data_IF_872520956672
#
_entry.id   IF_872520956672
#
_cell.length_a   1.000
_cell.length_b   1.000
_cell.length_c   1.000
_cell.angle_alpha   90.00
_cell.angle_beta   90.00
_cell.angle_gamma   90.00
#
_symmetry.space_group_name_H-M   'P 1'
#
loop_
_entity.id
_entity.type
_entity.pdbx_description
1 polymer ?
#
# COMPACT_ATOMS: atom_id res chain seq x y z
N UNK A 1 52.33 6.53 6.36
CA UNK A 1 51.70 6.02 5.22
C UNK A 1 50.82 4.60 5.33
N UNK A 2 51.98 3.77 5.74
CA UNK A 2 51.03 2.51 5.93
C UNK A 2 49.62 2.05 6.64
N UNK A 3 49.60 3.38 7.76
CA UNK A 3 48.90 3.13 9.02
C UNK A 3 47.70 4.09 8.97
N UNK A 4 47.83 4.49 7.68
CA UNK A 4 46.58 5.74 7.06
C UNK A 4 45.90 5.03 6.08
N UNK A 5 46.87 3.91 5.43
CA UNK A 5 46.41 2.91 4.55
C UNK A 5 45.21 2.29 5.19
N UNK A 6 45.80 1.22 6.18
CA UNK A 6 45.24 0.23 7.10
C UNK A 6 44.39 0.67 7.84
N UNK A 7 44.12 2.09 7.83
CA UNK A 7 42.49 2.59 9.02
C UNK A 7 41.63 2.85 7.75
N UNK A 8 41.95 2.94 6.51
CA UNK A 8 41.29 3.57 5.38
C UNK A 8 40.99 2.05 4.81
N UNK A 9 41.04 1.29 5.05
CA UNK A 9 41.06 -0.32 4.68
C UNK A 9 39.73 -0.41 5.44
N UNK A 10 40.11 -0.91 6.60
CA UNK A 10 39.30 -1.08 8.29
C UNK A 10 38.02 -0.23 7.93
N UNK A 11 37.89 1.20 7.76
CA UNK A 11 37.01 1.99 7.05
C UNK A 11 35.76 1.57 6.46
N UNK A 12 36.57 1.01 5.48
CA UNK A 12 36.10 0.53 3.85
C UNK A 12 35.21 -0.68 4.09
N UNK A 13 35.81 -1.55 4.91
CA UNK A 13 35.14 -2.75 5.79
C UNK A 13 33.71 -2.75 6.59
N UNK A 14 34.01 -1.94 7.53
CA UNK A 14 33.00 -1.28 8.46
C UNK A 14 32.12 -0.49 7.49
N UNK A 15 32.11 -0.24 6.50
CA UNK A 15 31.17 0.72 6.25
C UNK A 15 30.22 0.15 5.13
N UNK A 16 31.00 -0.97 4.56
CA UNK A 16 29.93 -2.38 3.62
C UNK A 16 29.20 -2.91 4.66
N UNK A 17 29.24 -2.90 5.61
CA UNK A 17 27.98 -3.67 6.75
C UNK A 17 27.19 -3.16 6.78
N UNK A 18 26.42 -2.60 6.68
CA UNK A 18 25.29 -1.49 6.85
C UNK A 18 24.14 -1.91 5.64
N UNK A 19 24.28 -2.78 4.76
CA UNK A 19 23.05 -3.70 3.98
C UNK A 19 22.34 -4.62 3.88
N UNK A 20 22.25 -5.16 5.47
CA UNK A 20 21.31 -5.77 6.13
C UNK A 20 20.41 -4.85 6.70
N UNK A 21 19.74 -4.22 5.41
CA UNK A 21 18.27 -3.89 5.88
C UNK A 21 17.49 -5.35 6.51
N UNK A 22 17.94 -5.88 7.72
CA UNK A 22 17.30 -6.77 8.46
C UNK A 22 15.44 -6.03 8.25
N UNK A 23 14.61 -6.82 7.86
CA UNK A 23 13.01 -5.78 8.27
C UNK A 23 12.96 -5.69 9.21
N UNK A 24 11.96 -4.53 9.29
CA UNK A 24 11.35 -4.62 11.18
C UNK A 24 10.55 -5.83 11.35
N UNK A 25 11.02 -6.61 12.56
CA UNK A 25 10.10 -7.27 13.01
C UNK A 25 9.05 -7.16 13.49
N UNK A 26 7.85 -8.10 12.76
CA UNK A 26 6.59 -7.50 13.16
C UNK A 26 5.39 -8.98 13.97
N UNK A 27 4.71 -8.53 15.26
CA UNK A 27 4.39 -9.84 15.59
C UNK A 27 2.58 -9.48 15.26
N UNK A 28 2.65 -10.57 14.58
CA UNK A 28 1.30 -10.40 13.57
C UNK A 28 0.26 -11.35 14.69
N UNK A 29 0.53 -12.17 15.18
CA UNK A 29 -0.28 -12.83 16.46
C UNK A 29 0.32 -12.95 17.93
N UNK A 30 0.57 -13.33 18.88
CA UNK A 30 1.21 -13.63 19.64
C UNK A 30 2.06 -14.86 19.75
N UNK A 31 1.73 -15.91 18.58
CA UNK A 31 3.13 -16.93 18.09
C UNK A 31 3.40 -16.71 16.84
N UNK A 32 3.30 -15.87 16.10
CA UNK A 32 3.75 -15.61 14.66
C UNK A 32 4.48 -13.95 14.33
N UNK A 33 5.44 -14.12 13.61
CA UNK A 33 6.34 -13.27 13.29
C UNK A 33 6.54 -12.96 12.04
N UNK A 34 6.62 -11.98 11.55
CA UNK A 34 7.21 -11.44 9.90
C UNK A 34 7.85 -10.14 10.30
N UNK A 35 8.93 -10.20 9.03
CA UNK A 35 9.84 -8.86 8.77
C UNK A 35 8.85 -8.05 8.18
N UNK A 36 8.76 -6.67 8.16
CA UNK A 36 7.95 -5.90 7.33
C UNK A 36 9.36 -5.05 6.79
N UNK A 37 9.96 -4.80 5.25
CA UNK A 37 10.83 -3.65 4.68
C UNK A 37 10.93 -2.37 5.73
N UNK A 38 9.48 -1.69 5.74
CA UNK A 38 9.50 -0.61 6.60
C UNK A 38 7.73 -0.45 7.51
N UNK A 39 8.06 0.37 8.18
CA UNK A 39 7.16 0.26 9.42
C UNK A 39 5.57 -0.19 9.04
N UNK A 40 5.02 -1.38 9.60
CA UNK A 40 3.67 -1.75 9.03
C UNK A 40 2.93 -0.78 9.89
N UNK A 41 1.97 0.10 8.71
CA UNK A 41 0.45 0.25 9.68
C UNK A 41 -0.37 -1.06 9.63
N UNK A 42 -1.18 -1.22 10.71
CA UNK A 42 -2.17 -1.60 10.92
C UNK A 42 -3.76 -1.56 10.93
N UNK A 43 -4.32 -2.35 10.69
CA UNK A 43 -5.86 -1.76 10.79
C UNK A 43 -6.69 -3.26 11.30
N UNK A 44 -7.50 -2.88 12.42
CA UNK A 44 -8.18 -4.08 13.27
C UNK A 44 -9.91 -3.59 13.21
N UNK A 45 -10.03 -4.93 12.06
CA UNK A 45 -11.81 -5.22 12.17
C UNK A 45 -12.74 -6.29 13.55
N UNK A 46 -13.30 -6.65 13.26
CA UNK A 46 -14.19 -7.57 14.24
C UNK A 46 -13.74 -9.08 13.93
N UNK A 47 -13.02 -9.28 12.95
CA UNK A 47 -12.93 -10.60 12.10
C UNK A 47 -11.13 -10.89 11.46
N UNK A 48 -10.65 -9.87 11.54
CA UNK A 48 -9.35 -9.50 10.50
C UNK A 48 -8.69 -8.57 11.11
N UNK A 49 -7.52 -8.86 11.25
CA UNK A 49 -5.90 -7.55 11.81
C UNK A 49 -5.19 -7.97 10.20
N UNK A 50 -5.22 -6.83 9.71
CA UNK A 50 -4.37 -6.43 8.14
C UNK A 50 -2.91 -5.81 8.54
N UNK A 51 -2.06 -6.10 8.26
CA UNK A 51 -0.45 -5.34 8.69
C UNK A 51 -0.37 -5.13 6.93
N UNK A 52 -0.32 -3.75 6.61
CA UNK A 52 0.69 -3.38 5.60
C UNK A 52 2.02 -2.29 5.45
N UNK A 53 2.81 -2.81 4.61
CA UNK A 53 3.85 -1.85 4.13
C UNK A 53 4.06 -1.73 2.74
N UNK A 54 4.83 -0.74 2.37
CA UNK A 54 5.00 -0.42 1.02
C UNK A 54 6.76 0.39 0.99
N UNK A 55 7.34 -0.07 -0.28
CA UNK A 55 8.52 0.50 -0.62
C UNK A 55 8.37 0.62 -1.83
N UNK A 56 9.71 1.00 -2.25
CA UNK A 56 10.11 1.23 -3.90
C UNK A 56 10.04 -0.40 -4.43
N UNK A 57 9.75 -1.69 -3.93
CA UNK A 57 9.79 -2.82 -4.84
C UNK A 57 8.47 -2.97 -5.20
N UNK A 58 7.58 -2.87 -3.54
CA UNK A 58 6.06 -3.28 -3.33
C UNK A 58 4.81 -3.14 -2.03
N UNK A 59 4.18 -3.46 -2.30
CA UNK A 59 3.27 -3.95 -1.25
C UNK A 59 2.90 -5.41 -0.41
N UNK A 60 3.12 -5.21 0.79
CA UNK A 60 3.97 -6.04 1.56
C UNK A 60 2.18 -6.16 2.52
N UNK A 61 1.89 -7.19 2.83
CA UNK A 61 0.49 -7.40 3.44
C UNK A 61 0.91 -8.33 4.11
N UNK A 62 0.33 -8.80 5.75
CA UNK A 62 -0.13 -9.54 6.14
C UNK A 62 -1.72 -9.79 6.80
N UNK A 63 -2.68 -10.44 6.90
CA UNK A 63 -3.55 -10.47 7.39
C UNK A 63 -3.79 -12.04 8.20
N UNK A 64 -4.56 -11.72 8.88
CA UNK A 64 -4.92 -12.92 10.55
C UNK A 64 -6.41 -12.91 11.06
N UNK A 65 -6.68 -13.68 10.44
CA UNK A 65 -8.18 -14.24 11.17
C UNK A 65 -8.17 -15.18 11.77
N UNK A 66 -8.95 -14.71 13.13
CA UNK A 66 -8.92 -16.28 13.69
C UNK A 66 -10.59 -16.75 13.41
N UNK A 67 -10.70 -18.06 14.08
CA UNK A 67 -11.62 -18.88 13.62
C UNK A 67 -12.45 -18.89 15.15
N UNK A 68 -13.46 -19.37 15.28
CA UNK A 68 -14.46 -19.90 16.80
C UNK A 68 -13.83 -21.16 16.70
N UNK A 69 -14.04 -21.56 18.05
CA UNK A 69 -13.72 -22.89 18.17
C UNK A 69 -14.20 -23.93 17.28
N UNK A 70 -15.71 -23.54 17.71
CA UNK A 70 -16.72 -24.62 16.27
C UNK A 70 -16.15 -24.58 14.76
N UNK A 71 -15.87 -23.27 14.38
CA UNK A 71 -14.96 -23.60 12.96
C UNK A 71 -13.43 -24.15 12.96
N UNK A 72 -12.73 -24.20 13.93
CA UNK A 72 -11.61 -24.43 13.99
C UNK A 72 -11.57 -26.03 14.28
N UNK A 73 -12.97 -26.47 14.98
CA UNK A 73 -13.01 -28.04 15.33
C UNK A 73 -13.64 -28.61 14.26
N UNK A 74 -13.64 -27.80 12.83
CA UNK A 74 -14.13 -28.67 11.96
C UNK A 74 -12.91 -29.01 10.85
N UNK A 75 -11.84 -28.35 11.16
CA UNK A 75 -10.59 -28.28 10.19
C UNK A 75 -9.64 -29.61 10.83
N UNK A 76 -9.71 -30.24 10.11
CA UNK A 76 -8.99 -31.95 10.16
C UNK A 76 -7.51 -31.48 9.24
N UNK A 77 -6.43 -32.02 9.59
CA UNK A 77 -5.54 -32.39 8.55
C UNK A 77 -5.57 -32.83 7.02
N UNK A 78 -6.44 -33.44 6.91
CA UNK A 78 -7.05 -33.64 5.49
C UNK A 78 -7.95 -32.66 4.95
N UNK A 79 -8.28 -31.79 5.86
CA UNK A 79 -9.29 -30.82 4.83
C UNK A 79 -8.07 -29.27 4.52
N UNK A 80 -7.22 -29.23 4.87
CA UNK A 80 -6.40 -28.03 5.18
C UNK A 80 -5.75 -27.96 3.79
N UNK A 81 -6.06 -28.99 2.64
CA UNK A 81 -5.94 -28.25 1.38
C UNK A 81 -7.15 -27.60 0.91
N UNK A 82 -7.85 -28.54 0.80
CA UNK A 82 -9.38 -27.45 1.03
C UNK A 82 -9.55 -26.49 1.25
N UNK A 83 -9.10 -26.42 2.13
CA UNK A 83 -9.45 -24.80 3.47
C UNK A 83 -9.00 -23.74 3.06
N UNK A 84 -7.43 -24.32 2.28
CA UNK A 84 -6.34 -23.57 1.53
C UNK A 84 -6.92 -22.91 -0.19
N UNK A 85 -7.29 -24.15 -0.56
CA UNK A 85 -7.95 -24.17 -2.00
C UNK A 85 -9.60 -22.76 -2.08
N UNK A 86 -10.44 -22.83 -0.79
CA UNK A 86 -11.47 -21.93 -0.46
C UNK A 86 -10.77 -20.75 -0.20
N UNK A 87 -9.80 -20.48 0.69
CA UNK A 87 -8.98 -19.03 0.68
C UNK A 87 -8.87 -18.35 -1.00
N UNK A 88 -8.08 -18.96 -1.20
CA UNK A 88 -7.20 -18.91 -2.36
C UNK A 88 -8.04 -18.78 -3.10
N UNK A 89 -9.68 -19.23 -3.76
CA UNK A 89 -10.04 -19.28 -4.94
C UNK A 89 -11.20 -18.01 -4.22
N UNK A 90 -11.51 -17.61 -2.83
CA UNK A 90 -12.45 -16.30 -2.77
C UNK A 90 -11.74 -15.46 -2.82
N UNK A 91 -10.28 -15.51 -2.57
CA UNK A 91 -9.67 -13.80 -2.89
C UNK A 91 -9.18 -13.97 -4.66
N UNK A 92 -9.03 -14.69 -5.45
CA UNK A 92 -9.05 -14.55 -7.00
C UNK A 92 -10.30 -14.53 -7.40
N UNK A 93 -11.55 -14.72 -7.25
CA UNK A 93 -12.76 -14.28 -7.52
C UNK A 93 -13.11 -13.14 -7.11
N UNK A 94 -12.42 -12.81 -6.05
CA UNK A 94 -12.91 -10.75 -5.33
C UNK A 94 -12.07 -10.15 -6.09
N UNK A 95 -10.73 -10.79 -6.46
CA UNK A 95 -9.97 -9.34 -7.72
C UNK A 95 -10.13 -9.58 -9.24
N UNK A 96 -11.26 -10.74 -9.60
CA UNK A 96 -11.47 -11.22 -10.71
C UNK A 96 -10.29 -11.58 -11.62
N UNK A 97 -9.18 -12.24 -10.97
CA UNK A 97 -8.08 -12.42 -11.05
C UNK A 97 -8.10 -14.16 -11.89
N UNK A 98 -6.56 -14.43 -13.08
CA UNK A 98 -6.39 -15.41 -13.02
C UNK A 98 -5.18 -16.06 -12.80
N UNK A 99 -5.28 -17.25 -12.52
CA UNK A 99 -4.19 -18.08 -11.44
C UNK A 99 -3.34 -18.67 -12.48
N UNK A 100 -2.27 -18.30 -11.94
CA UNK A 100 -0.55 -18.61 -12.43
C UNK A 100 -0.26 -20.14 -11.98
N UNK A 101 0.21 -19.81 -10.57
CA UNK A 101 0.45 -21.13 -9.94
C UNK A 101 -0.18 -21.42 -8.75
N UNK A 102 0.15 -22.92 -8.40
CA UNK A 102 -0.47 -23.01 -6.66
C UNK A 102 0.41 -24.02 -5.89
N UNK A 103 1.14 -24.26 -5.04
CA UNK A 103 1.99 -25.34 -4.96
C UNK A 103 1.86 -24.90 -3.37
N UNK A 104 2.21 -26.57 -3.46
CA UNK A 104 1.99 -26.40 -1.29
C UNK A 104 3.55 -26.45 -1.24
N UNK A 105 3.63 -25.99 0.17
CA UNK A 105 4.70 -25.29 0.05
C UNK A 105 5.19 -25.62 2.33
N UNK A 106 6.49 -25.55 3.02
CA UNK A 106 6.46 -25.62 4.15
C UNK A 106 6.98 -25.17 4.43
N UNK A 107 6.39 -24.59 5.96
CA UNK A 107 7.27 -23.24 6.61
C UNK A 107 7.23 -23.95 8.19
N UNK A 108 8.71 -24.21 8.47
CA UNK A 108 8.71 -24.68 9.66
C UNK A 108 8.07 -26.28 10.42
N UNK A 109 7.46 -27.28 9.48
CA UNK A 109 7.08 -27.95 8.57
C UNK A 109 5.50 -27.73 8.88
N UNK A 110 4.83 -26.38 8.66
CA UNK A 110 3.45 -26.46 8.78
C UNK A 110 2.90 -26.33 7.15
N UNK A 111 2.37 -27.30 6.63
CA UNK A 111 1.87 -27.08 5.36
C UNK A 111 1.14 -25.57 5.15
N UNK A 112 2.00 -25.39 4.03
CA UNK A 112 0.98 -23.60 3.19
C UNK A 112 0.80 -24.04 1.96
N UNK A 113 -0.13 -23.17 1.40
CA UNK A 113 -0.27 -22.41 -0.21
C UNK A 113 0.67 -21.56 -0.65
N UNK A 114 1.35 -21.73 -1.42
CA UNK A 114 1.66 -20.64 -2.59
C UNK A 114 1.05 -20.39 -3.25
N UNK A 115 0.40 -19.14 -4.05
CA UNK A 115 0.13 -18.71 -5.32
C UNK A 115 0.69 -17.96 -5.76
N UNK A 116 0.77 -17.60 -7.30
CA UNK A 116 0.87 -16.65 -7.87
C UNK A 116 -0.77 -16.54 -8.59
N UNK A 117 -1.13 -15.01 -8.71
CA UNK A 117 -2.48 -14.51 -9.91
C UNK A 117 -1.89 -13.25 -10.19
N UNK A 118 -2.50 -13.12 -11.49
CA UNK A 118 -3.00 -11.72 -12.38
C UNK A 118 -4.27 -11.45 -11.95
N UNK A 119 -4.43 -10.06 -11.23
CA UNK A 119 -5.44 -9.35 -11.30
C UNK A 119 -5.30 -8.55 -12.78
N UNK A 120 -6.87 -7.96 -13.12
CA UNK A 120 -7.04 -6.81 -13.76
C UNK A 120 -6.02 -5.32 -13.39
N UNK A 121 -4.98 -5.13 -14.27
CA UNK A 121 -4.91 -3.63 -14.33
C UNK A 121 -5.70 -2.54 -13.82
N UNK A 122 -5.71 -1.95 -12.57
CA UNK A 122 -6.32 -0.99 -11.78
C UNK A 122 -5.67 0.21 -11.42
N UNK A 123 -5.93 1.34 -11.85
CA UNK A 123 -5.11 2.37 -11.81
C UNK A 123 -4.66 2.29 -10.37
N UNK A 124 -3.30 2.19 -9.85
CA UNK A 124 -2.32 2.20 -8.68
C UNK A 124 -1.82 0.97 -8.24
N UNK A 125 -2.34 -0.22 -8.75
CA UNK A 125 -2.27 -1.33 -8.04
C UNK A 125 -1.64 -2.66 -9.23
N UNK A 126 -0.27 -3.35 -8.57
CA UNK A 126 -0.11 -4.52 -9.68
C UNK A 126 -0.71 -5.39 -10.20
N UNK A 127 -0.93 -5.94 -10.96
CA UNK A 127 -1.51 -6.87 -12.02
C UNK A 127 -0.94 -8.48 -11.12
N UNK A 128 0.45 -8.78 -11.19
CA UNK A 128 1.26 -9.78 -10.94
C UNK A 128 0.98 -9.32 -9.46
N UNK A 129 0.78 -10.25 -8.59
CA UNK A 129 0.46 -10.47 -7.28
C UNK A 129 1.00 -12.06 -6.46
N UNK A 130 1.04 -12.63 -5.76
CA UNK A 130 1.93 -13.65 -4.88
C UNK A 130 0.85 -13.59 -3.98
N UNK A 131 0.62 -14.75 -3.02
CA UNK A 131 -0.17 -14.76 -1.93
C UNK A 131 0.54 -16.39 -1.11
N UNK A 132 0.62 -16.10 -0.06
CA UNK A 132 0.90 -17.64 1.28
C UNK A 132 -0.39 -17.76 2.22
N UNK A 133 -1.04 -18.65 2.22
CA UNK A 133 -1.08 -18.95 2.93
C UNK A 133 -1.19 -20.16 3.89
N UNK A 134 -1.31 -19.49 5.29
CA UNK A 134 -1.20 -20.60 6.56
C UNK A 134 -2.09 -20.70 7.54
N UNK A 135 -2.47 -22.58 8.32
CA UNK A 135 -3.50 -22.67 8.90
C UNK A 135 -2.61 -23.06 10.37
N UNK A 136 -2.67 -22.15 11.35
CA UNK A 136 -2.23 -22.57 12.88
C UNK A 136 -2.77 -21.45 13.72
N UNK A 137 -3.15 -22.67 15.06
CA UNK A 137 -3.17 -22.12 16.24
C UNK A 137 -4.67 -21.55 16.16
N UNK A 138 -5.74 -22.11 15.57
CA UNK A 138 -7.03 -21.46 14.88
C UNK A 138 -7.17 -20.34 14.01
N UNK A 139 -5.86 -19.87 13.53
CA UNK A 139 -5.62 -18.43 12.67
C UNK A 139 -5.57 -18.82 11.27
N UNK A 140 -6.23 -18.58 10.08
CA UNK A 140 -5.66 -18.43 8.97
C UNK A 140 -4.89 -17.20 8.97
N UNK A 141 -3.45 -17.47 8.14
CA UNK A 141 -2.64 -16.05 8.05
C UNK A 141 -2.23 -16.03 6.60
N UNK A 142 -2.54 -15.03 6.20
CA UNK A 142 -2.20 -14.56 4.62
C UNK A 142 -1.20 -13.77 4.34
N UNK A 143 -0.25 -13.84 3.66
CA UNK A 143 0.67 -13.09 3.28
C UNK A 143 0.64 -12.83 1.56
N UNK A 144 0.45 -11.23 1.54
CA UNK A 144 0.37 -10.79 0.37
C UNK A 144 1.37 -9.90 -0.14
N UNK A 145 2.34 -10.18 -1.43
CA UNK A 145 3.13 -9.24 -2.03
C UNK A 145 3.07 -8.96 -3.54
N UNK A 146 2.75 -7.53 -3.88
CA UNK A 146 2.59 -7.10 -4.80
C UNK A 146 3.18 -6.12 -5.37
N UNK A 147 3.94 -6.76 -6.32
CA UNK A 147 5.79 -6.36 -7.12
C UNK A 147 5.15 -4.69 -7.78
N UNK A 148 5.43 -3.77 -7.43
CA UNK A 148 5.46 -2.34 -8.38
C UNK A 148 6.73 -2.41 -9.52
N UNK A 149 7.27 -3.27 -9.30
CA UNK A 149 8.74 -3.84 -10.84
C UNK A 149 8.33 -4.77 -11.65
N UNK A 150 8.46 -4.81 -12.73
CA UNK A 150 8.71 -5.65 -13.53
C UNK A 150 9.92 -7.04 -13.60
N UNK A 151 10.46 -6.43 -12.68
CA UNK A 151 12.57 -7.21 -12.79
C UNK A 151 12.33 -8.21 -12.11
N UNK A 152 12.01 -9.86 -13.06
CA UNK A 152 12.11 -10.79 -12.13
C UNK A 152 13.00 -11.33 -11.00
N UNK A 153 14.43 -11.01 -10.94
CA UNK A 153 15.13 -10.64 -9.94
C UNK A 153 14.99 -9.67 -8.90
N UNK A 154 14.49 -8.91 -9.05
CA UNK A 154 14.14 -8.24 -7.82
C UNK A 154 12.70 -8.73 -7.27
N UNK A 155 11.99 -8.98 -7.66
CA UNK A 155 10.44 -9.90 -7.70
C UNK A 155 10.77 -10.55 -6.87
N UNK A 156 11.32 -11.75 -7.12
CA UNK A 156 11.58 -13.28 -6.77
C UNK A 156 12.64 -12.77 -5.23
N UNK A 157 13.82 -11.93 -5.41
CA UNK A 157 14.44 -11.53 -4.04
C UNK A 157 13.63 -11.12 -3.15
N UNK A 158 12.45 -9.97 -3.28
CA UNK A 158 11.65 -9.40 -2.06
C UNK A 158 10.47 -10.14 -1.85
N UNK A 159 10.28 -10.74 -2.95
CA UNK A 159 8.43 -12.20 -2.42
C UNK A 159 9.83 -13.34 -2.06
N UNK A 160 10.69 -13.94 -1.72
CA UNK A 160 11.68 -15.05 -0.96
C UNK A 160 12.31 -13.96 0.17
N UNK A 161 12.28 -12.47 0.64
CA UNK A 161 12.88 -11.95 1.69
C UNK A 161 11.37 -11.73 2.70
N UNK A 162 10.67 -11.35 2.41
CA UNK A 162 9.52 -11.24 3.29
C UNK A 162 8.28 -12.50 3.22
N UNK A 163 8.32 -13.58 2.34
CA UNK A 163 7.62 -14.59 2.76
C UNK A 163 8.52 -15.71 3.84
N UNK A 164 9.72 -15.67 3.54
CA UNK A 164 11.24 -16.62 4.59
C UNK A 164 11.31 -15.83 5.54
N UNK A 165 10.87 -14.67 5.60
CA UNK A 165 11.02 -13.76 7.45
C UNK A 165 9.72 -14.58 7.97
N UNK A 166 8.54 -15.02 7.50
CA UNK A 166 7.41 -15.26 8.44
C UNK A 166 8.12 -16.46 9.18
N UNK A 167 7.28 -16.86 10.38
CA UNK A 167 8.72 -17.39 11.96
C UNK A 167 6.63 -17.75 12.75
N UNK A 168 6.85 -18.89 12.99
CA UNK A 168 5.59 -19.58 14.16
C UNK A 168 7.17 -19.74 15.37
N UNK A 169 7.06 -18.94 16.60
CA UNK A 169 7.56 -19.18 17.64
C UNK A 169 6.65 -20.37 18.02
N UNK A 170 7.47 -21.41 19.25
CA UNK A 170 6.63 -22.66 19.07
C UNK A 170 6.20 -22.55 20.05
N UNK A 171 4.70 -22.96 19.67
CA UNK A 171 3.17 -22.79 20.80
C UNK A 171 3.48 -24.53 21.06
N UNK A 172 3.46 -24.90 22.12
CA UNK A 172 3.20 -26.29 22.72
C UNK A 172 1.88 -26.60 21.66
N UNK A 173 1.53 -27.16 20.70
CA UNK A 173 1.29 -27.86 19.62
C UNK A 173 -0.09 -28.69 20.16
N UNK A 174 -0.73 -27.88 20.89
CA UNK A 174 -2.08 -29.29 20.95
C UNK A 174 -2.49 -29.17 19.57
N UNK A 175 -2.12 -30.48 19.54
CA UNK A 175 -2.73 -30.97 17.59
C UNK A 175 -4.17 -30.85 17.94
N UNK A 176 -4.83 -30.72 16.51
CA UNK A 176 -6.21 -30.73 16.41
C UNK A 176 -6.44 -32.33 17.22
N UNK A 177 -7.15 -32.51 17.79
CA UNK A 177 -7.98 -33.83 18.38
C UNK A 177 -8.34 -34.45 17.50
N UNK A 178 -7.75 -35.63 17.31
CA UNK A 178 -8.92 -36.43 16.02
C UNK A 178 -10.08 -36.62 16.83
N UNK A 179 -11.09 -35.70 15.89
CA UNK A 179 -12.22 -36.07 16.37
C UNK A 179 -12.86 -37.10 15.32
N UNK A 180 -12.77 -38.71 15.93
CA UNK A 180 -13.36 -39.57 14.64
C UNK A 180 -15.12 -39.32 14.55
N UNK A 181 -14.79 -39.49 12.89
CA UNK A 181 -16.27 -40.10 11.99
C UNK A 181 -17.25 -38.98 12.00
N UNK A 182 -17.32 -38.04 10.84
CA UNK A 182 -18.48 -38.19 9.91
C UNK A 182 -17.76 -37.39 8.81
N UNK A 183 -17.75 -38.16 8.22
CA UNK A 183 -16.78 -37.84 6.71
C UNK A 183 -17.24 -37.76 5.33
N UNK A 184 -19.09 -37.44 5.52
CA UNK A 184 -19.21 -37.12 4.23
C UNK A 184 -19.39 -35.15 4.23
N UNK A 185 -19.21 -34.48 5.13
CA UNK A 185 -19.66 -32.95 4.84
C UNK A 185 -18.90 -31.88 5.27
N UNK A 186 -17.24 -32.52 5.57
CA UNK A 186 -16.33 -31.76 6.22
C UNK A 186 -15.75 -30.45 5.00
N UNK A 187 -15.65 -31.78 3.74
CA UNK A 187 -14.45 -30.87 2.76
C UNK A 187 -15.37 -29.94 2.34
N UNK A 188 -16.85 -29.75 2.10
CA UNK A 188 -17.43 -28.64 1.76
C UNK A 188 -17.55 -27.49 2.72
N UNK A 189 -17.25 -27.74 4.45
CA UNK A 189 -17.56 -26.83 4.97
C UNK A 189 -16.27 -26.06 5.12
N UNK A 190 -14.93 -26.98 4.94
CA UNK A 190 -13.63 -26.60 4.97
C UNK A 190 -13.39 -25.31 3.51
N UNK A 191 -13.85 -25.97 2.68
CA UNK A 191 -13.91 -25.27 1.63
C UNK A 191 -14.73 -23.44 1.63
N UNK A 192 -16.22 -23.57 2.00
CA UNK A 192 -16.71 -22.59 1.63
C UNK A 192 -16.34 -21.51 2.95
N UNK A 193 -15.74 -21.75 4.26
CA UNK A 193 -15.12 -20.92 5.06
C UNK A 193 -14.01 -20.55 4.58
N UNK A 194 -13.14 -20.95 3.86
CA UNK A 194 -11.85 -20.50 3.18
C UNK A 194 -12.39 -19.13 2.23
N UNK A 195 -13.54 -19.89 1.42
CA UNK A 195 -13.87 -19.19 0.26
C UNK A 195 -14.63 -18.14 0.83
N UNK A 196 -15.09 -17.99 1.86
CA UNK A 196 -15.73 -16.42 2.26
C UNK A 196 -14.47 -15.62 2.88
N UNK A 197 -13.35 -16.53 3.85
CA UNK A 197 -12.21 -15.25 4.24
C UNK A 197 -11.75 -15.02 2.71
N UNK A 198 -11.30 -15.97 2.37
CA UNK A 198 -10.44 -15.62 1.15
C UNK A 198 -11.28 -14.05 0.52
N UNK A 199 -12.30 -14.18 0.27
CA UNK A 199 -13.33 -12.89 -0.54
C UNK A 199 -13.20 -11.93 0.38
N UNK A 200 -13.12 -11.83 1.85
CA UNK A 200 -13.63 -10.74 2.95
C UNK A 200 -11.89 -10.17 2.91
N UNK A 201 -11.16 -10.62 3.12
CA UNK A 201 -9.75 -10.26 3.25
C UNK A 201 -9.16 -9.82 2.17
N UNK A 202 -9.75 -9.78 0.90
CA UNK A 202 -8.85 -9.38 -0.39
C UNK A 202 -9.56 -7.93 -0.15
N UNK A 203 -11.27 -7.65 0.24
CA UNK A 203 -11.87 -6.25 0.55
C UNK A 203 -11.45 -5.85 1.54
N UNK A 204 -11.02 -6.21 2.51
CA UNK A 204 -10.47 -5.56 3.79
C UNK A 204 -9.32 -4.73 2.95
N UNK A 205 -7.84 -5.73 2.23
CA UNK A 205 -7.03 -5.02 2.46
C UNK A 205 -6.91 -3.85 0.94
N UNK A 206 -7.98 -4.35 0.26
CA UNK A 206 -8.19 -3.20 -1.29
C UNK A 206 -8.49 -1.83 -0.53
N UNK A 207 -9.88 -1.58 0.48
CA UNK A 207 -10.04 -0.48 0.97
C UNK A 207 -8.75 0.30 1.99
N UNK A 208 -8.07 -0.48 2.57
CA UNK A 208 -6.99 -0.22 3.62
C UNK A 208 -6.05 0.73 2.32
N UNK A 209 -5.90 -0.21 0.70
CA UNK A 209 -4.74 0.90 0.07
C UNK A 209 -5.41 1.91 -0.33
N UNK A 210 -6.84 1.82 -0.98
CA UNK A 210 -7.72 2.90 -0.91
C UNK A 210 -7.79 4.31 -0.27
N UNK A 211 -7.85 3.84 0.98
CA UNK A 211 -7.99 4.72 2.14
C UNK A 211 -6.74 5.68 2.38
N UNK A 212 -5.65 5.07 1.82
CA UNK A 212 -4.23 5.43 1.84
C UNK A 212 -3.80 6.41 0.88
N UNK A 213 -4.30 5.74 -0.30
CA UNK A 213 -4.18 6.72 -1.72
C UNK A 213 -4.93 8.42 -1.32
N UNK A 214 -6.27 8.07 -0.88
CA UNK A 214 -7.01 9.40 -0.81
C UNK A 214 -6.74 10.32 0.28
N UNK A 215 -6.07 9.73 1.44
CA UNK A 215 -5.46 10.78 2.58
C UNK A 215 -3.84 11.09 2.03
N UNK A 216 -3.26 10.56 1.11
CA UNK A 216 -2.36 11.06 0.25
C UNK A 216 -2.20 12.23 -1.07
N UNK A 217 -3.42 11.86 -1.57
CA UNK A 217 -4.35 12.71 -2.24
C UNK A 217 -4.41 14.41 -1.42
N UNK A 218 -5.04 13.85 -0.80
CA UNK A 218 -5.34 15.32 0.29
C UNK A 218 -4.43 15.98 0.57
N UNK A 219 -3.49 15.24 1.63
CA UNK A 219 -2.22 15.40 2.35
C UNK A 219 -1.36 16.51 0.73
N UNK A 220 -1.43 15.71 -0.46
CA UNK A 220 -0.80 16.77 -1.44
C UNK A 220 -1.43 17.92 -1.79
N UNK A 221 -2.94 17.85 -2.01
CA UNK A 221 -3.72 19.14 -2.03
C UNK A 221 -3.17 20.21 -1.38
N UNK A 222 -3.12 19.81 0.21
CA UNK A 222 -3.48 20.58 1.34
C UNK A 222 -2.13 21.65 1.49
N UNK A 223 -0.83 20.26 1.31
CA UNK A 223 0.71 21.03 0.69
C UNK A 223 0.71 21.46 -0.09
N UNK A 224 0.35 21.84 -1.43
CA UNK A 224 0.25 22.75 -2.40
C UNK A 224 -1.01 23.89 -2.13
N UNK A 225 -1.78 24.20 -1.10
CA UNK A 225 -2.76 25.30 -1.04
C UNK A 225 -1.48 26.12 -0.19
N UNK A 226 -1.14 25.68 1.03
CA UNK A 226 -0.13 26.56 2.08
C UNK A 226 1.20 26.85 0.51
N UNK A 227 0.99 26.47 -0.39
CA UNK A 227 2.35 27.23 -1.38
C UNK A 227 1.92 27.65 -2.72
N UNK A 228 0.38 27.81 -2.48
CA UNK A 228 -0.03 29.27 -3.13
C UNK A 228 0.10 31.15 -2.73
N UNK A 229 1.61 31.09 -3.12
CA UNK A 229 2.36 32.33 -3.56
C UNK A 229 1.52 33.38 -3.39
N UNK A 230 1.66 34.62 -2.33
CA UNK A 230 0.88 35.87 -2.41
C UNK A 230 1.58 36.38 -4.01
N UNK A 231 -0.10 36.17 -3.91
CA UNK A 231 0.04 37.01 -5.11
C UNK A 231 0.34 38.44 -5.26
N UNK A 232 1.53 39.13 -4.87
CA UNK A 232 1.59 40.59 -4.94
C UNK A 232 0.61 40.95 -6.10
N UNK A 233 0.21 42.18 -5.97
CA UNK A 233 -0.71 42.38 -6.86
C UNK A 233 -0.31 43.14 -8.64
N UNK A 234 0.43 42.89 -9.29
CA UNK A 234 0.76 43.15 -10.68
C UNK A 234 0.29 44.50 -10.85
N UNK A 235 0.76 45.57 -10.40
CA UNK A 235 0.74 46.71 -10.62
C UNK A 235 0.76 46.76 -12.42
N UNK A 236 -0.25 47.09 -12.52
CA UNK A 236 -0.57 47.84 -14.09
C UNK A 236 0.74 48.87 -14.52
N UNK A 237 1.33 48.67 -15.65
CA UNK A 237 1.91 49.93 -16.28
C UNK A 237 1.16 50.81 -15.91
N UNK A 238 1.50 52.20 -15.47
CA UNK A 238 1.03 53.17 -15.37
C UNK A 238 0.73 53.33 -16.89
N UNK A 239 -0.55 53.91 -17.38
CA UNK A 239 -0.33 53.93 -18.38
C UNK A 239 -0.07 55.81 -18.65
N UNK A 240 0.84 55.72 -19.19
CA UNK A 240 1.44 57.46 -19.66
C UNK A 240 0.19 58.23 -19.80
N UNK A 241 -0.35 59.30 -18.80
CA UNK A 241 -1.76 59.88 -19.07
C UNK A 241 -0.99 61.10 -20.02
N UNK A 242 -1.31 61.28 -21.24
CA UNK A 242 -0.98 62.67 -22.15
C UNK A 242 -1.47 63.47 -21.30
N UNK A 243 -1.07 64.63 -21.01
CA UNK A 243 -1.96 66.15 -20.58
C UNK A 243 -2.40 66.42 -22.02
N UNK A 244 -3.55 67.19 -21.78
CA UNK A 244 -4.04 68.73 -23.02
C UNK A 244 -4.41 69.85 -22.55
N UNK A 245 -3.92 70.66 -22.64
CA UNK A 245 -4.18 71.96 -22.18
C UNK A 245 -5.27 72.89 -22.61
N UNK A 246 -6.62 73.03 -22.16
CA UNK A 246 -8.03 73.93 -22.63
C UNK A 246 -7.56 74.77 -22.93
N UNK A 247 -7.45 75.48 -24.29
CA UNK A 247 -7.05 76.62 -25.02
C UNK A 247 -8.29 78.25 -24.33
N UNK A 248 -9.21 77.61 -23.78
CA UNK A 248 -9.88 78.39 -23.04
C UNK A 248 -9.78 78.92 -22.08
N UNK A 249 -9.54 78.10 -20.86
CA UNK A 249 -9.32 78.07 -19.63
C UNK A 249 -7.97 77.40 -18.65
N UNK A 250 -7.01 77.46 -19.14
CA UNK A 250 -6.04 76.67 -19.41
C UNK A 250 -5.83 75.49 -18.03
N UNK A 251 -7.04 74.89 -18.23
CA UNK A 251 -7.23 73.59 -16.97
C UNK A 251 -6.20 71.94 -17.88
N UNK A 252 -5.90 71.41 -17.38
CA UNK A 252 -5.12 70.39 -17.47
C UNK A 252 -6.39 69.35 -17.53
N UNK A 253 -6.52 68.99 -18.55
CA UNK A 253 -7.05 67.44 -18.83
C UNK A 253 -6.84 66.57 -19.86
N UNK A 254 -7.35 65.14 -19.24
CA UNK A 254 -6.76 63.80 -20.19
C UNK A 254 -6.94 63.84 -21.71
N UNK A 255 -5.62 63.24 -21.99
CA UNK A 255 -5.70 63.49 -24.03
C UNK A 255 -6.96 62.70 -24.45
N UNK A 256 -7.97 62.09 -23.91
CA UNK A 256 -8.66 61.44 -24.46
C UNK A 256 -9.82 62.14 -24.10
N UNK A 257 -9.89 62.84 -23.20
CA UNK A 257 -11.31 64.01 -23.32
C UNK A 257 -11.67 64.73 -24.14
N UNK A 258 -12.87 64.30 -24.89
CA UNK A 258 -13.87 65.49 -25.79
C UNK A 258 -13.65 67.23 -25.76
N UNK A 259 -13.77 67.23 -23.91
CA UNK A 259 -14.68 68.65 -23.79
C UNK A 259 -13.69 68.81 -22.36
N UNK A 260 -13.64 69.67 -21.74
CA UNK A 260 -12.57 70.30 -21.19
C UNK A 260 -13.75 70.44 -19.73
N UNK A 261 -13.04 69.30 -18.85
CA UNK A 261 -13.91 69.29 -17.48
C UNK A 261 -14.30 70.33 -16.61
N UNK A 262 -13.61 71.88 -17.00
CA UNK A 262 -13.80 73.07 -16.46
C UNK A 262 -14.98 73.57 -16.77
N UNK A 263 -14.81 74.36 -18.28
CA UNK A 263 -15.52 74.58 -18.84
C UNK A 263 -16.04 74.42 -20.26
N UNK A 264 -16.54 73.40 -20.44
CA UNK A 264 -17.21 72.35 -21.52
C UNK A 264 -16.54 72.67 -22.78
N UNK A 265 -15.23 73.32 -22.85
CA UNK A 265 -14.73 73.49 -24.16
C UNK A 265 -14.74 72.81 -25.16
N UNK A 266 -14.94 72.19 -26.13
CA UNK A 266 -14.32 71.40 -26.80
C UNK A 266 -12.58 71.13 -27.29
N UNK A 267 -12.34 70.10 -27.01
CA UNK A 267 -10.27 70.32 -27.19
C UNK A 267 -10.45 69.36 -28.38
N UNK A 268 -9.60 69.64 -29.31
CA UNK A 268 -9.52 69.52 -30.60
C UNK A 268 -7.68 68.99 -30.46
N UNK A 269 -8.12 67.27 -30.97
CA UNK A 269 -6.85 66.56 -30.67
C UNK A 269 -6.09 67.29 -32.00
N UNK A 270 -4.68 67.32 -31.28
CA UNK A 270 -3.48 67.72 -32.87
C UNK A 270 -3.30 66.14 -33.33
#
# INVERSE_FOLDING_TARGET
MKLILKLIMLLLVTANSIHAQEGIPTNITKFATINFPTESKVIETQRETVYTAEDEFGYYIASTVKFTNQQSSQITKESLQTLYQGVAQGAIDAANAEVVSMDEVFIQDIPALEMEYNAPSNSGMPSKRFKKIIYVDQHIITLDFWPVTSQKNLVNENKTKFFNSFSVNAVETEQPSTVQNNQENTTDIAYETGFLIGKISFFVVLLVLLAGVILLVRYFIRKNKKKKTQIHPIKKPREQITEIICQKCDSKNNSNARYCSTCGYELKKK
#
